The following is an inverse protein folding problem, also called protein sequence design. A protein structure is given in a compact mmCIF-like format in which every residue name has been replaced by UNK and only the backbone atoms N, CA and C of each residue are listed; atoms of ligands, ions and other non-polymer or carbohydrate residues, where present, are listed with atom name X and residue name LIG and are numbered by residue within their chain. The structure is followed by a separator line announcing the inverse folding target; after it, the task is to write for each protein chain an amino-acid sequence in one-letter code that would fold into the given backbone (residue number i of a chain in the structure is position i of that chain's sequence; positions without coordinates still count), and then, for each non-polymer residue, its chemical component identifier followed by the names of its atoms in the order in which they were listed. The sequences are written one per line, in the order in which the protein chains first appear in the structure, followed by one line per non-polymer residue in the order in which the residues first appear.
data_IF_474755272195
#
_entry.id   IF_474755272195
#
_cell.length_a   1.000
_cell.length_b   1.000
_cell.length_c   1.000
_cell.angle_alpha   90.00
_cell.angle_beta   90.00
_cell.angle_gamma   90.00
#
_symmetry.space_group_name_H-M   'P 1'
#
loop_
_entity.id
_entity.type
_entity.pdbx_description
1 polymer ?
#
# COMPACT_ATOMS: atom_id res chain seq x y z
N UNK A 1 -3.25 -22.76 -6.01
CA UNK A 1 -2.76 -23.45 -4.59
C UNK A 1 -1.72 -22.99 -3.80
N UNK A 2 -0.61 -22.28 -4.90
CA UNK A 2 0.45 -21.64 -3.62
C UNK A 2 -0.22 -20.30 -3.35
N UNK A 3 -0.70 -19.60 -3.95
CA UNK A 3 -1.08 -18.17 -3.74
C UNK A 3 -1.91 -18.33 -2.43
N UNK A 4 -3.07 -19.23 -2.56
CA UNK A 4 -3.79 -19.80 -1.59
C UNK A 4 -3.41 -20.01 -0.19
N UNK A 5 -2.55 -20.84 -0.25
CA UNK A 5 -1.58 -21.42 1.28
C UNK A 5 -0.51 -20.57 1.29
N UNK A 6 -0.08 -19.94 0.79
CA UNK A 6 0.68 -18.24 1.41
C UNK A 6 -0.25 -17.16 2.08
N UNK A 7 -1.63 -17.36 1.23
CA UNK A 7 -2.45 -15.90 2.04
C UNK A 7 -2.88 -16.68 3.23
N UNK A 8 -3.06 -18.09 3.43
CA UNK A 8 -3.49 -18.49 4.62
C UNK A 8 -2.19 -18.08 5.51
N UNK A 9 -1.10 -18.68 5.31
CA UNK A 9 -0.20 -18.47 6.26
C UNK A 9 0.36 -17.31 6.78
N UNK A 10 -0.05 -16.24 5.98
CA UNK A 10 0.14 -14.37 6.16
C UNK A 10 -1.06 -14.27 7.20
N UNK A 11 -2.01 -14.76 6.90
CA UNK A 11 -2.91 -13.89 7.23
C UNK A 11 -3.81 -15.01 9.12
N UNK A 12 -3.37 -16.16 8.37
CA UNK A 12 -3.89 -16.95 9.39
C UNK A 12 -3.04 -17.70 10.24
N UNK A 13 -2.12 -17.67 10.63
CA UNK A 13 -1.03 -18.14 11.58
C UNK A 13 -0.78 -16.98 12.73
N UNK A 14 -0.50 -17.45 13.80
CA UNK A 14 0.02 -16.92 14.74
C UNK A 14 1.25 -16.49 14.70
N UNK A 15 1.19 -15.24 14.74
CA UNK A 15 3.02 -14.11 14.55
C UNK A 15 4.35 -14.94 15.09
N UNK A 16 5.23 -15.12 14.40
CA UNK A 16 6.16 -15.91 14.58
C UNK A 16 7.25 -15.56 13.58
N UNK A 17 8.69 -16.22 13.65
CA UNK A 17 9.98 -15.75 13.12
C UNK A 17 9.30 -15.53 11.68
N UNK A 18 8.95 -16.67 10.95
CA UNK A 18 8.60 -16.72 9.58
C UNK A 18 7.31 -16.10 9.13
N UNK A 19 7.00 -14.55 9.53
CA UNK A 19 5.97 -14.12 9.14
C UNK A 19 6.16 -12.90 8.10
N UNK A 20 7.50 -12.49 8.00
CA UNK A 20 8.29 -11.65 6.70
C UNK A 20 8.46 -12.45 6.02
N UNK A 21 9.16 -13.91 5.58
CA UNK A 21 8.72 -15.21 4.75
C UNK A 21 7.57 -15.40 4.09
N UNK A 22 6.28 -15.53 4.69
CA UNK A 22 5.10 -15.75 4.55
C UNK A 22 4.30 -14.30 3.67
N UNK A 23 4.51 -13.35 4.16
CA UNK A 23 4.46 -12.31 2.83
C UNK A 23 4.95 -11.80 1.63
N UNK A 24 6.44 -12.12 1.85
CA UNK A 24 7.43 -12.36 1.15
C UNK A 24 6.77 -13.44 -0.67
N UNK A 25 6.30 -14.48 0.04
CA UNK A 25 5.64 -15.59 -0.67
C UNK A 25 4.56 -15.42 -0.80
N UNK A 26 3.36 -14.39 -0.06
CA UNK A 26 2.44 -14.03 -0.53
C UNK A 26 2.43 -12.94 -1.91
N UNK A 27 3.29 -12.28 -1.54
CA UNK A 27 3.58 -11.00 -2.19
C UNK A 27 4.02 -11.58 -4.00
N UNK A 28 4.96 -12.37 -3.37
CA UNK A 28 5.37 -13.24 -5.10
C UNK A 28 4.82 -13.82 -5.81
N UNK A 29 3.61 -14.57 -5.41
CA UNK A 29 2.96 -15.52 -5.85
C UNK A 29 1.64 -14.93 -6.26
N UNK A 30 0.80 -13.66 -5.76
CA UNK A 30 0.47 -12.76 -6.02
C UNK A 30 0.17 -11.67 -7.32
N UNK A 31 1.63 -11.46 -7.37
CA UNK A 31 2.02 -10.37 -8.64
C UNK A 31 2.55 -11.36 -9.40
N UNK A 32 3.05 -12.97 -9.52
CA UNK A 32 3.18 -13.66 -10.48
C UNK A 32 2.04 -13.84 -11.40
N UNK A 33 1.18 -13.97 -10.12
CA UNK A 33 -0.43 -14.25 -11.20
C UNK A 33 -1.59 -13.57 -11.57
N UNK A 34 -1.03 -11.89 -11.12
CA UNK A 34 -1.66 -10.65 -11.69
C UNK A 34 -0.62 -10.52 -12.85
N UNK A 35 0.79 -10.42 -12.92
CA UNK A 35 1.51 -10.65 -14.26
C UNK A 35 0.76 -11.42 -15.18
N UNK A 36 0.83 -12.68 -15.08
CA UNK A 36 0.14 -13.37 -15.50
C UNK A 36 -0.93 -13.54 -16.48
N UNK A 37 -2.22 -12.66 -15.57
CA UNK A 37 -3.19 -12.57 -16.17
C UNK A 37 -3.91 -11.41 -16.97
N UNK A 38 -2.01 -10.45 -16.36
CA UNK A 38 -2.49 -9.14 -17.26
C UNK A 38 -2.17 -8.79 -18.83
N UNK A 39 -3.03 -9.08 -19.69
CA UNK A 39 -3.01 -9.17 -21.06
C UNK A 39 -3.74 -8.49 -22.03
N UNK A 40 -3.57 -7.22 -21.53
CA UNK A 40 -4.75 -5.25 -21.68
C UNK A 40 -3.29 -4.88 -22.57
N UNK A 41 -4.13 -4.04 -23.71
CA UNK A 41 -3.28 -3.73 -24.93
C UNK A 41 -3.85 -2.23 -25.05
N UNK A 42 -4.90 -1.81 -23.70
CA UNK A 42 -5.05 -0.44 -23.61
C UNK A 42 -3.99 0.66 -24.18
N UNK A 43 -4.63 1.21 -25.15
CA UNK A 43 -2.90 1.94 -25.20
C UNK A 43 -3.33 3.84 -24.50
N UNK A 44 -2.19 4.19 -23.74
CA UNK A 44 -2.06 4.92 -22.27
C UNK A 44 -0.93 6.06 -23.45
N UNK A 45 -0.54 5.87 -23.76
CA UNK A 45 0.70 6.56 -25.07
C UNK A 45 0.34 7.67 -25.31
N UNK A 46 -0.70 8.56 -25.03
CA UNK A 46 -1.21 9.71 -25.56
C UNK A 46 -1.48 10.80 -23.90
N UNK A 47 -1.34 10.04 -23.24
CA UNK A 47 -1.36 10.93 -22.00
C UNK A 47 -0.28 11.38 -20.80
N UNK A 48 -0.25 12.75 -21.08
CA UNK A 48 1.08 12.97 -20.07
C UNK A 48 0.63 13.49 -18.85
N UNK A 49 1.49 12.36 -18.10
CA UNK A 49 1.15 12.65 -16.73
C UNK A 49 2.47 13.31 -16.48
N UNK A 50 2.19 13.74 -14.82
CA UNK A 50 3.62 14.30 -14.01
C UNK A 50 4.27 13.40 -13.48
N UNK A 51 4.87 12.70 -14.06
CA UNK A 51 5.74 11.30 -14.41
C UNK A 51 7.18 11.35 -12.98
N UNK A 52 7.54 13.00 -12.65
CA UNK A 52 8.53 12.82 -11.30
C UNK A 52 7.73 13.04 -10.42
N UNK A 53 6.61 13.66 -10.12
CA UNK A 53 5.73 13.74 -9.21
C UNK A 53 5.19 12.04 -8.59
N UNK A 54 4.60 11.74 -9.27
CA UNK A 54 4.36 10.44 -9.26
C UNK A 54 5.13 8.79 -9.15
N UNK A 55 6.26 9.09 -9.38
CA UNK A 55 7.68 8.29 -8.91
C UNK A 55 7.90 8.96 -7.70
N UNK A 56 8.19 9.98 -7.43
CA UNK A 56 8.19 10.34 -5.84
C UNK A 56 7.16 10.11 -4.74
N UNK A 57 6.03 10.51 -5.21
CA UNK A 57 5.04 10.09 -4.74
C UNK A 57 4.95 8.32 -4.30
N UNK A 58 4.93 7.28 -5.16
CA UNK A 58 5.00 5.81 -5.27
C UNK A 58 6.44 5.51 -4.29
N UNK A 59 7.44 6.10 -4.84
CA UNK A 59 8.71 5.51 -4.05
C UNK A 59 8.51 5.74 -2.85
N UNK A 60 8.23 7.56 -2.39
CA UNK A 60 8.14 7.33 -0.57
C UNK A 60 6.68 6.64 0.03
N UNK A 61 5.95 6.72 -0.88
CA UNK A 61 4.49 5.63 -0.21
C UNK A 61 4.86 4.32 0.02
N UNK A 62 5.44 3.68 -1.06
CA UNK A 62 6.22 2.37 -0.80
C UNK A 62 7.56 2.31 0.17
N UNK A 63 8.53 2.80 0.32
CA UNK A 63 9.54 2.91 1.70
C UNK A 63 8.22 3.46 2.57
N UNK A 64 7.63 4.45 2.93
CA UNK A 64 7.13 4.79 4.19
C UNK A 64 5.94 3.81 4.87
N UNK A 65 5.40 2.61 3.77
CA UNK A 65 4.89 1.28 4.43
C UNK A 65 5.62 0.78 4.83
N UNK A 66 6.76 0.31 4.38
CA UNK A 66 7.42 -0.72 4.88
C UNK A 66 8.37 0.17 6.28
N UNK A 67 8.50 1.42 6.67
CA UNK A 67 9.18 1.90 7.80
C UNK A 67 8.31 2.15 8.66
N UNK A 68 6.79 2.02 8.39
CA UNK A 68 6.20 2.25 9.60
C UNK A 68 5.46 0.99 10.18
N UNK A 69 5.86 -0.57 9.32
CA UNK A 69 5.70 -1.74 10.36
C UNK A 69 7.00 -2.91 10.24
N UNK A 70 7.83 -2.73 9.55
CA UNK A 70 8.95 -3.23 9.77
C UNK A 70 9.98 -3.18 10.84
N UNK A 71 9.96 -2.13 11.69
CA UNK A 71 10.65 -2.21 12.72
C UNK A 71 9.76 -2.67 14.12
N UNK A 72 8.23 -2.69 13.85
CA UNK A 72 7.72 -3.34 14.95
C UNK A 72 8.22 -4.93 14.62
N UNK A 73 8.08 -5.44 13.70
CA UNK A 73 8.00 -7.16 13.34
C UNK A 73 9.39 -7.46 14.22
N UNK A 74 10.96 -6.66 13.64
CA UNK A 74 11.74 -6.83 13.92
C UNK A 74 12.12 -7.20 15.26
N UNK A 75 11.46 -5.97 16.21
CA UNK A 75 11.61 -5.86 17.24
C UNK A 75 10.91 -7.06 18.46
N UNK A 76 9.83 -7.12 17.55
CA UNK A 76 9.30 -8.14 18.36
C UNK A 76 10.07 -9.76 17.93
N UNK A 77 10.12 -10.12 16.85
CA UNK A 77 11.45 -11.12 16.50
C UNK A 77 12.54 -11.05 17.72
N UNK A 78 13.43 -10.27 17.78
CA UNK A 78 14.26 -9.78 18.47
C UNK A 78 14.15 -10.42 20.00
N UNK A 79 12.91 -9.59 20.38
CA UNK A 79 12.74 -9.75 21.75
C UNK A 79 11.79 -10.76 22.06
N UNK A 80 11.55 -12.03 21.29
CA UNK A 80 10.46 -13.34 21.38
C UNK A 80 9.34 -12.97 21.76
N UNK A 81 8.48 -11.43 21.14
CA UNK A 81 7.69 -11.09 21.99
C UNK A 81 6.33 -11.60 20.67
N UNK A 82 5.06 -10.85 21.12
CA UNK A 82 3.91 -10.63 20.04
C UNK A 82 4.53 -9.10 19.30
N UNK A 83 4.00 -9.20 18.80
CA UNK A 83 3.40 -7.96 17.80
C UNK A 83 2.58 -6.68 19.05
N UNK A 84 3.40 -5.69 19.25
CA UNK A 84 2.85 -4.75 20.27
C UNK A 84 1.27 -4.05 20.09
N UNK A 85 0.63 -3.80 18.42
CA UNK A 85 -0.94 -3.54 18.68
C UNK A 85 -1.75 -4.67 18.25
N UNK A 86 -1.29 -6.04 18.46
CA UNK A 86 -1.98 -7.12 17.64
C UNK A 86 -3.02 -7.49 18.60
N UNK A 87 -2.73 -7.24 20.09
CA UNK A 87 -4.08 -7.33 21.08
C UNK A 87 -4.69 -9.08 21.24
N UNK A 88 -5.58 -8.99 20.92
CA UNK A 88 -6.57 -10.65 20.53
C UNK A 88 -6.42 -11.12 19.73
N UNK A 89 -5.71 -10.45 18.14
CA UNK A 89 -5.59 -10.98 17.42
C UNK A 89 -4.54 -12.02 17.14
N UNK A 90 -4.76 -13.03 15.96
CA UNK A 90 -3.51 -13.65 15.66
C UNK A 90 -1.98 -13.22 14.88
N UNK A 91 -2.38 -12.52 14.39
CA UNK A 91 -1.79 -11.60 13.31
C UNK A 91 -2.12 -10.20 13.10
N UNK A 92 -1.53 -9.58 12.19
CA UNK A 92 -1.17 -7.87 11.85
C UNK A 92 -2.11 -8.02 10.28
N UNK A 93 -2.75 -8.03 10.09
CA UNK A 93 -3.79 -8.14 8.78
C UNK A 93 -3.18 -6.62 7.69
N UNK A 94 -3.05 -5.66 8.55
CA UNK A 94 -2.57 -4.52 7.94
C UNK A 94 -0.80 -4.44 7.48
N UNK A 95 -0.38 -4.90 8.19
CA UNK A 95 1.03 -5.45 7.83
C UNK A 95 1.47 -6.24 6.55
N UNK A 96 0.53 -7.19 6.54
CA UNK A 96 0.75 -8.01 5.43
C UNK A 96 0.03 -7.52 4.24
N UNK A 97 -0.96 -6.57 4.14
CA UNK A 97 -1.29 -5.90 3.12
C UNK A 97 -0.91 -4.74 2.67
N UNK A 98 0.17 -3.52 3.43
CA UNK A 98 0.87 -2.99 3.41
C UNK A 98 1.91 -3.31 2.78
N UNK A 99 2.79 -4.01 2.84
CA UNK A 99 4.24 -4.67 2.65
C UNK A 99 4.17 -5.51 1.89
N UNK A 100 3.07 -6.60 1.51
CA UNK A 100 3.15 -7.72 0.77
C UNK A 100 2.33 -7.28 -0.58
N UNK A 101 1.15 -6.12 -0.44
CA UNK A 101 0.48 -6.01 -1.18
C UNK A 101 0.77 -4.65 -2.06
N UNK A 102 0.26 -3.39 -0.95
CA UNK A 102 0.46 -2.10 -1.54
C UNK A 102 2.08 -1.75 -1.62
N UNK A 103 2.85 -1.48 -1.27
CA UNK A 103 4.05 -0.81 -0.91
C UNK A 103 5.04 -2.11 -2.71
N UNK A 104 4.96 -3.15 -2.63
CA UNK A 104 5.31 -3.90 -3.71
C UNK A 104 4.84 -2.92 -4.90
N UNK A 105 3.52 -2.95 -5.21
CA UNK A 105 2.45 -2.66 -6.01
C UNK A 105 2.92 -1.07 -6.56
N UNK A 106 3.21 -0.37 -5.49
CA UNK A 106 4.01 1.18 -5.78
C UNK A 106 5.34 0.87 -6.39
N UNK A 107 6.51 0.25 -5.94
CA UNK A 107 7.49 -0.26 -6.80
C UNK A 107 7.08 -0.56 -7.98
N UNK A 108 6.30 -1.98 -8.31
CA UNK A 108 6.55 -2.34 -9.30
C UNK A 108 5.41 -0.90 -10.62
N UNK A 109 4.54 -0.44 -10.09
CA UNK A 109 3.95 0.84 -10.88
C UNK A 109 5.15 1.83 -11.28
N UNK A 110 5.89 2.28 -10.53
CA UNK A 110 7.01 2.96 -10.79
C UNK A 110 7.53 2.06 -12.34
N UNK A 111 7.73 0.90 -12.19
CA UNK A 111 8.39 -0.12 -13.43
C UNK A 111 8.04 0.26 -14.49
N UNK A 112 6.71 -0.20 -14.37
CA UNK A 112 5.89 -0.17 -15.31
C UNK A 112 5.35 1.20 -15.99
N UNK A 113 5.19 2.53 -15.47
CA UNK A 113 5.22 3.55 -15.86
C UNK A 113 6.63 4.33 -16.84
N UNK A 114 7.73 3.98 -16.07
CA UNK A 114 8.71 4.29 -16.55
C UNK A 114 9.02 3.50 -18.01
N UNK A 115 8.43 2.18 -18.25
CA UNK A 115 8.77 1.37 -19.22
C UNK A 115 7.05 2.09 -20.21
N UNK A 116 5.98 2.46 -19.92
CA UNK A 116 5.57 3.15 -20.90
C UNK A 116 4.17 1.87 -21.03
N UNK A 117 4.27 0.95 -20.15
CA UNK A 117 2.98 -0.06 -20.28
C UNK A 117 2.02 0.01 -19.68
N UNK A 118 0.67 -0.48 -20.45
CA UNK A 118 -0.62 -0.50 -19.49
C UNK A 118 -0.89 -0.31 -18.53
N UNK A 119 -0.77 -1.48 -17.68
CA UNK A 119 -0.64 -2.05 -16.24
C UNK A 119 -0.60 -1.26 -15.17
N UNK A 120 0.58 -0.17 -15.74
CA UNK A 120 1.35 0.99 -14.84
C UNK A 120 0.09 1.84 -14.64
N UNK A 121 -0.36 2.23 -15.70
CA UNK A 121 -1.41 3.31 -15.66
C UNK A 121 -2.45 2.84 -14.60
N UNK A 122 -3.33 2.07 -14.95
CA UNK A 122 -4.28 1.36 -14.08
C UNK A 122 -3.91 1.58 -12.75
N UNK A 123 -3.00 0.66 -12.32
CA UNK A 123 -2.48 -0.13 -10.89
C UNK A 123 -1.96 1.79 -10.14
N UNK A 124 -1.44 3.09 -10.95
CA UNK A 124 -1.65 4.15 -10.67
C UNK A 124 -2.64 4.58 -10.36
N UNK A 125 -3.89 4.35 -10.99
CA UNK A 125 -5.40 5.17 -10.47
C UNK A 125 -5.58 3.91 -9.33
N UNK A 126 -5.42 3.14 -8.99
CA UNK A 126 -5.95 2.27 -7.87
C UNK A 126 -5.30 2.95 -7.17
N UNK A 127 -3.90 2.83 -6.81
CA UNK A 127 -3.13 3.01 -5.66
C UNK A 127 -3.34 4.74 -5.17
N UNK A 128 -3.42 5.55 -5.90
CA UNK A 128 -4.02 6.62 -6.09
C UNK A 128 -5.24 6.40 -4.86
N UNK A 129 -6.19 6.23 -5.58
CA UNK A 129 -7.20 6.18 -4.90
C UNK A 129 -7.24 5.33 -3.61
N UNK A 130 -6.80 4.25 -3.61
CA UNK A 130 -6.30 3.47 -1.72
C UNK A 130 -5.89 4.33 -0.85
N UNK A 131 -4.84 5.10 -1.41
CA UNK A 131 -4.19 5.94 -0.71
C UNK A 131 -5.23 6.81 -0.45
N UNK A 132 -6.10 7.52 -1.07
CA UNK A 132 -6.56 8.90 -0.55
C UNK A 132 -7.88 8.47 0.54
N UNK A 133 -8.30 6.85 -0.06
CA UNK A 133 -9.12 5.97 1.19
C UNK A 133 -8.96 5.57 2.74
N UNK A 134 -7.28 5.35 2.39
CA UNK A 134 -6.86 5.30 4.01
C UNK A 134 -6.54 6.61 4.52
N UNK A 135 -6.50 7.52 4.02
CA UNK A 135 -6.64 8.85 4.89
C UNK A 135 -7.45 9.39 5.73
N UNK A 136 -8.61 8.68 4.82
CA UNK A 136 -10.08 9.48 5.21
C UNK A 136 -10.32 7.92 6.62
N UNK A 137 -9.84 6.91 5.79
CA UNK A 137 -10.40 5.86 7.39
C UNK A 137 -9.48 6.00 8.30
N UNK A 138 -7.69 6.59 8.42
CA UNK A 138 -7.23 6.77 9.16
C UNK A 138 -7.82 8.16 10.13
N UNK A 139 -8.02 8.61 9.73
CA UNK A 139 -8.47 9.92 10.63
C UNK A 139 -10.22 9.65 11.25
N UNK A 140 -10.98 8.94 10.07
CA UNK A 140 -11.95 8.61 10.89
C UNK A 140 -12.02 7.48 12.52
N UNK A 141 -10.91 6.72 12.25
CA UNK A 141 -10.52 5.68 13.07
C UNK A 141 -10.31 6.29 14.31
N UNK A 142 -9.32 7.76 14.16
CA UNK A 142 -9.07 8.45 15.10
C UNK A 142 -9.92 8.81 16.32
N UNK A 143 -10.59 9.78 15.09
CA UNK A 143 -11.95 10.26 15.78
C UNK A 143 -12.52 9.09 17.00
N UNK A 144 -13.20 8.21 16.52
CA UNK A 144 -13.86 7.30 17.24
C UNK A 144 -12.62 6.28 17.98
N UNK A 145 -11.57 6.08 18.02
CA UNK A 145 -10.67 5.61 19.33
C UNK A 145 -10.51 7.39 20.03
N UNK A 146 -10.12 8.07 20.01
CA UNK A 146 -10.01 9.06 20.80
C UNK A 146 -12.06 9.45 21.78
N UNK A 147 -13.11 9.23 20.81
CA UNK A 147 -13.77 9.26 21.40
C UNK A 147 -14.55 7.96 22.55
N UNK A 148 -13.81 7.14 22.15
CA UNK A 148 -13.35 5.82 23.30
C UNK A 148 -13.11 6.21 24.41
N UNK A 149 -12.07 7.09 24.62
CA UNK A 149 -11.03 6.69 25.34
C UNK A 149 -10.15 6.59 25.12
N UNK A 150 -9.36 6.06 24.13
CA UNK A 150 -8.32 5.42 23.40
C UNK A 150 -7.29 6.29 23.56
N UNK A 151 -5.85 6.04 24.41
CA UNK A 151 -5.23 7.25 24.43
C UNK A 151 -3.77 6.65 23.56
N UNK A 152 -3.73 7.00 22.10
CA UNK A 152 -2.86 6.53 21.61
C UNK A 152 -1.27 7.08 21.41
N UNK A 153 -0.34 6.62 22.03
CA UNK A 153 0.77 6.40 21.83
C UNK A 153 1.35 7.84 21.10
N UNK A 154 2.35 8.95 21.53
CA UNK A 154 2.37 10.10 20.56
C UNK A 154 3.30 9.65 19.42
N UNK A 155 3.74 8.53 19.59
CA UNK A 155 5.18 8.08 18.31
C UNK A 155 4.30 7.54 17.39
N UNK A 156 3.10 6.75 17.92
CA UNK A 156 1.82 6.43 16.90
C UNK A 156 0.91 7.15 16.33
N UNK A 157 0.96 8.52 16.83
CA UNK A 157 0.25 9.33 16.62
C UNK A 157 1.10 10.18 15.50
N UNK A 158 2.20 10.40 15.51
CA UNK A 158 2.99 11.24 14.36
C UNK A 158 3.53 9.78 13.30
N UNK A 159 3.88 8.73 13.61
CA UNK A 159 4.37 7.89 11.87
C UNK A 159 3.32 7.30 11.63
N UNK A 160 1.85 6.92 12.43
CA UNK A 160 0.98 6.24 11.77
C UNK A 160 0.07 7.24 10.83
N UNK A 161 -0.68 7.97 12.01
CA UNK A 161 -1.86 8.89 11.75
C UNK A 161 -0.95 9.89 10.68
N UNK A 162 -0.21 10.94 11.01
CA UNK A 162 -0.18 12.34 10.42
C UNK A 162 0.49 12.15 9.06
N UNK A 163 1.55 10.95 9.10
CA UNK A 163 2.01 10.63 7.56
C UNK A 163 1.29 9.89 6.59
N UNK A 164 0.48 9.14 7.31
CA UNK A 164 -0.99 8.74 6.49
C UNK A 164 -1.37 9.54 6.02
N UNK A 165 -2.55 10.50 6.56
CA UNK A 165 -3.04 11.84 6.20
C UNK A 165 -2.10 12.49 5.32
N UNK A 166 -0.67 12.63 5.52
CA UNK A 166 -0.08 13.99 4.39
C UNK A 166 0.09 13.47 2.58
N UNK A 167 0.09 11.81 2.88
CA UNK A 167 -0.03 11.19 2.02
C UNK A 167 -0.92 10.51 0.89
N UNK A 168 -1.96 10.53 2.08
CA UNK A 168 -3.77 10.94 1.23
C UNK A 168 -3.63 12.54 0.77
N UNK A 169 -3.53 12.96 1.09
CA UNK A 169 -3.81 14.69 0.50
C UNK A 169 -2.98 14.61 -0.33
N UNK A 170 -1.77 14.33 -0.44
CA UNK A 170 -0.89 14.08 -1.85
C UNK A 170 -1.60 13.44 -2.78
N UNK A 171 -1.98 12.26 -2.72
CA UNK A 171 -2.59 11.27 -3.14
C UNK A 171 -4.42 11.86 -3.92
N UNK A 172 -4.77 12.24 -3.53
CA UNK A 172 -6.22 13.11 -4.09
C UNK A 172 -6.11 14.56 -4.77
N UNK A 173 -4.51 15.36 -4.31
CA UNK A 173 -4.08 15.72 -5.07
C UNK A 173 -3.76 15.57 -6.68
N UNK A 174 -2.71 14.21 -6.54
CA UNK A 174 -2.34 13.78 -7.88
C UNK A 174 -3.94 13.02 -8.50
N UNK A 175 -4.18 12.38 -7.86
CA UNK A 175 -5.96 11.66 -8.43
C UNK A 175 -6.24 12.25 -9.44
N UNK A 176 -6.53 13.63 -8.98
CA UNK A 176 -7.50 14.81 -9.72
C UNK A 176 -6.95 15.37 -10.80
N UNK A 177 -5.28 15.50 -10.50
CA UNK A 177 -4.65 16.24 -11.46
C UNK A 177 -4.65 15.23 -13.18
N UNK A 178 -4.15 13.46 -12.26
CA UNK A 178 -4.71 12.31 -12.96
C UNK A 178 -5.47 12.83 -14.44
N UNK A 179 -6.74 12.32 -13.21
CA UNK A 179 -8.40 12.12 -13.55
C UNK A 179 -8.95 13.22 -14.76
N UNK A 180 -8.21 14.67 -14.24
CA UNK A 180 -8.51 16.04 -15.60
C UNK A 180 -7.40 16.13 -16.83
N UNK A 181 -6.60 15.04 -16.43
CA UNK A 181 -5.57 15.26 -17.72
C UNK A 181 -6.39 13.60 -18.69
N UNK A 182 -6.68 12.95 -18.57
CA UNK A 182 -7.16 11.82 -19.33
C UNK A 182 -8.22 12.38 -19.92
N UNK A 183 -9.40 12.91 -19.08
CA UNK A 183 -10.36 13.73 -19.75
C UNK A 183 -10.27 14.87 -20.95
N UNK A 184 -9.67 15.68 -20.51
CA UNK A 184 -8.91 16.64 -21.78
C UNK A 184 -8.29 15.77 -23.09
N UNK A 185 -7.68 14.46 -22.38
CA UNK A 185 -7.36 13.87 -24.06
C UNK A 185 -8.56 12.83 -24.53
N UNK A 186 -9.70 12.52 -24.29
CA UNK A 186 -10.21 12.01 -24.57
C UNK A 186 -11.51 12.90 -25.73
N UNK A 187 -11.52 14.48 -25.58
CA UNK A 187 -12.12 15.29 -25.36
C UNK A 187 -11.41 15.94 -26.78
N UNK A 188 -10.30 15.34 -26.59
CA UNK A 188 -9.30 16.07 -28.06
C UNK A 188 -8.98 15.43 -28.99
N UNK A 189 -10.01 14.01 -28.85
CA UNK A 189 -10.01 13.30 -30.08
C UNK A 189 -10.85 13.43 -30.73
#
# INVERSE_FOLDING_TARGET
MLLYYSASLSFGVVFNELHLPYIALFAGTLFSLIWLLSQEKTDYSSIRLPYKSIHAFLIVSGVALIVAWLPDIITAMLKGTSLALIENYTTEITYVLDMGIIAPACFATVKLLRNRKPLGYELLVILLFVCSMVGIMVCVQTAFQSAAGIVLPIGALITKMAIFVALAAFSISLLYRVLRRTTNSANSR
#
